data_IF_494142750385
#
_entry.id   IF_494142750385
#
_cell.length_a   1.000
_cell.length_b   1.000
_cell.length_c   1.000
_cell.angle_alpha   90.00
_cell.angle_beta   90.00
_cell.angle_gamma   90.00
#
_symmetry.space_group_name_H-M   'P 1'
#
loop_
_entity.id
_entity.type
_entity.pdbx_description
1 polymer ?
#
# COMPACT_ATOMS: atom_id res chain seq x y z
N UNK A 1 8.07 4.11 31.46
CA UNK A 1 9.04 5.29 31.04
C UNK A 1 8.22 5.92 30.30
N UNK A 2 8.51 7.42 30.42
CA UNK A 2 7.87 8.29 30.05
C UNK A 2 9.15 8.89 29.18
N UNK A 3 8.97 9.35 27.67
CA UNK A 3 10.03 9.61 27.13
C UNK A 3 9.54 11.08 26.71
N UNK A 4 10.23 11.99 26.95
CA UNK A 4 9.87 13.43 27.18
C UNK A 4 10.70 14.23 25.38
N UNK A 5 9.91 14.83 25.25
CA UNK A 5 10.56 15.43 23.52
C UNK A 5 10.90 16.60 24.31
N UNK A 6 12.13 17.13 23.67
CA UNK A 6 12.45 18.68 23.12
C UNK A 6 11.82 19.36 22.25
N UNK A 7 11.47 18.82 21.49
CA UNK A 7 10.90 20.02 20.54
C UNK A 7 10.42 20.67 20.64
N UNK A 8 10.49 21.99 19.98
CA UNK A 8 9.87 22.99 19.67
C UNK A 8 9.69 23.16 18.22
N UNK A 9 8.18 23.47 18.73
CA UNK A 9 7.61 23.60 17.18
C UNK A 9 7.60 25.29 16.65
N UNK A 10 7.84 25.76 17.87
CA UNK A 10 7.86 27.28 17.14
C UNK A 10 8.94 27.89 15.93
N UNK A 11 9.69 26.55 16.20
CA UNK A 11 10.98 27.28 15.18
C UNK A 11 11.13 27.22 13.97
N UNK A 12 11.92 27.75 12.97
CA UNK A 12 11.92 27.92 12.01
C UNK A 12 12.43 27.14 11.13
N UNK A 13 13.50 26.01 11.99
CA UNK A 13 13.59 24.63 11.28
C UNK A 13 13.00 23.84 11.43
N UNK A 14 11.77 23.50 12.58
CA UNK A 14 10.77 22.86 12.91
C UNK A 14 9.80 22.68 11.69
N UNK A 15 9.41 24.04 11.45
CA UNK A 15 8.67 24.29 10.30
C UNK A 15 9.04 24.31 8.86
N UNK A 16 10.13 24.94 8.86
CA UNK A 16 11.12 23.62 7.20
C UNK A 16 10.79 22.40 7.13
N UNK A 17 10.99 21.94 7.86
CA UNK A 17 11.11 20.09 8.23
C UNK A 17 10.21 19.89 7.83
N UNK A 18 8.95 20.55 8.99
CA UNK A 18 7.37 19.88 8.90
C UNK A 18 7.20 20.12 7.71
N UNK A 19 7.05 21.41 6.86
CA UNK A 19 6.83 21.16 5.47
C UNK A 19 7.36 20.39 4.28
N UNK A 20 8.81 20.02 4.31
CA UNK A 20 9.37 19.27 3.71
C UNK A 20 8.62 17.50 3.55
N UNK A 21 9.21 17.38 4.98
CA UNK A 21 8.26 16.28 4.76
C UNK A 21 7.07 15.60 4.89
N UNK A 22 6.05 16.78 5.05
CA UNK A 22 4.60 16.70 4.76
C UNK A 22 4.31 16.78 3.06
N UNK A 23 5.25 17.57 2.41
CA UNK A 23 5.10 17.19 0.67
C UNK A 23 5.82 16.20 0.42
N UNK A 24 6.72 15.42 1.38
CA UNK A 24 7.39 13.92 0.90
C UNK A 24 6.07 12.91 1.45
N UNK A 25 5.47 12.91 2.21
CA UNK A 25 4.38 12.30 2.79
C UNK A 25 3.48 12.30 1.53
N UNK A 26 2.62 13.54 1.06
CA UNK A 26 1.52 13.82 0.11
C UNK A 26 2.31 13.12 -1.34
N UNK A 27 3.53 13.29 -1.50
CA UNK A 27 3.73 12.76 -2.99
C UNK A 27 4.11 11.06 -2.51
N UNK A 28 4.15 10.68 -1.48
CA UNK A 28 4.10 8.73 -1.46
C UNK A 28 2.53 8.37 -1.24
N UNK A 29 1.72 9.02 -0.76
CA UNK A 29 0.48 8.66 -0.83
C UNK A 29 -0.25 8.66 -1.67
N UNK A 30 0.14 9.94 -2.80
CA UNK A 30 -0.84 10.08 -4.53
C UNK A 30 0.05 8.48 -4.95
N UNK A 31 1.49 8.24 -4.70
CA UNK A 31 1.81 7.26 -5.55
C UNK A 31 1.25 5.91 -5.25
N UNK A 32 0.88 5.64 -3.61
CA UNK A 32 0.61 4.36 -3.35
C UNK A 32 -1.22 4.44 -3.48
N UNK A 33 -1.63 5.51 -3.48
CA UNK A 33 -3.29 5.28 -4.18
C UNK A 33 -3.28 4.78 -5.49
N UNK A 34 -2.29 5.45 -6.44
CA UNK A 34 -2.50 5.26 -7.85
C UNK A 34 -2.20 3.84 -8.39
N UNK A 35 -1.21 3.08 -7.02
CA UNK A 35 -0.80 1.71 -7.10
C UNK A 35 -1.64 0.97 -7.11
N UNK A 36 -2.41 1.14 -6.19
CA UNK A 36 -3.42 0.32 -5.33
C UNK A 36 -4.92 0.04 -6.36
N UNK A 37 -5.31 1.63 -6.31
CA UNK A 37 -6.11 1.38 -7.40
C UNK A 37 -6.21 0.93 -8.72
N UNK A 38 -6.86 -0.35 -9.03
CA UNK A 38 -7.17 -0.91 -10.23
C UNK A 38 -7.61 -0.01 -10.94
N UNK A 39 -6.66 0.11 -11.96
CA UNK A 39 -6.72 0.89 -13.03
C UNK A 39 -8.00 0.04 -14.09
N UNK A 40 -8.47 0.47 -14.77
CA UNK A 40 -9.78 -0.09 -15.65
C UNK A 40 -8.64 -0.86 -16.87
N UNK A 41 -8.35 -2.08 -16.91
CA UNK A 41 -7.18 -2.52 -17.63
C UNK A 41 -7.97 -3.72 -18.48
N UNK A 42 -7.75 -3.73 -19.53
CA UNK A 42 -8.29 -4.80 -20.00
C UNK A 42 -7.97 -6.29 -20.04
N UNK A 43 -6.53 -6.00 -19.17
CA UNK A 43 -6.44 -8.06 -18.76
C UNK A 43 -7.34 -8.31 -17.62
N UNK A 44 -8.03 -6.84 -16.96
CA UNK A 44 -8.82 -7.06 -15.31
C UNK A 44 -10.30 -7.18 -15.95
N UNK A 45 -10.64 -7.02 -16.91
CA UNK A 45 -11.74 -6.70 -17.56
C UNK A 45 -11.89 -8.24 -17.80
N UNK A 46 -11.27 -8.61 -18.89
CA UNK A 46 -10.96 -10.59 -18.80
C UNK A 46 -10.55 -11.64 -18.39
N UNK A 47 -10.16 -10.81 -17.07
CA UNK A 47 -10.11 -11.93 -15.59
C UNK A 47 -11.21 -11.63 -15.23
N UNK A 48 -12.00 -10.67 -14.87
CA UNK A 48 -13.48 -10.82 -14.39
C UNK A 48 -14.41 -11.63 -15.30
N UNK A 49 -14.66 -11.42 -16.78
CA UNK A 49 -15.36 -12.05 -17.54
C UNK A 49 -15.04 -13.43 -17.36
N UNK A 50 -13.64 -14.12 -17.26
CA UNK A 50 -13.88 -15.64 -16.64
C UNK A 50 -14.21 -15.98 -15.62
N UNK A 51 -14.88 -15.31 -14.45
CA UNK A 51 -14.94 -15.56 -13.30
C UNK A 51 -13.98 -15.62 -12.12
N UNK A 52 -12.92 -14.57 -12.46
CA UNK A 52 -11.84 -14.73 -11.44
C UNK A 52 -12.01 -13.56 -10.25
N UNK A 53 -11.70 -13.50 -9.42
CA UNK A 53 -11.38 -12.12 -8.57
C UNK A 53 -9.76 -11.43 -9.05
N UNK A 54 -10.09 -10.10 -9.05
CA UNK A 54 -8.62 -9.61 -8.91
C UNK A 54 -7.85 -9.83 -7.65
N UNK A 55 -6.53 -9.98 -7.34
CA UNK A 55 -5.81 -10.10 -6.34
C UNK A 55 -6.33 -9.65 -5.47
N UNK A 56 -6.66 -8.07 -5.53
CA UNK A 56 -6.76 -7.34 -4.63
C UNK A 56 -7.94 -7.62 -3.58
N UNK A 57 -9.06 -7.97 -4.56
CA UNK A 57 -10.44 -8.03 -3.99
C UNK A 57 -10.08 -9.92 -3.50
N UNK A 58 -9.35 -11.06 -3.81
CA UNK A 58 -9.02 -11.77 -2.94
C UNK A 58 -8.72 -11.72 -1.86
N UNK A 59 -8.18 -10.76 -1.55
CA UNK A 59 -6.76 -10.70 -0.41
C UNK A 59 -8.14 -10.34 0.63
N UNK A 60 -9.18 -8.79 0.49
CA UNK A 60 -10.08 -8.65 0.76
C UNK A 60 -11.62 -9.26 1.47
N UNK A 61 -11.49 -10.56 0.59
CA UNK A 61 -12.47 -11.18 0.81
C UNK A 61 -11.58 -13.03 1.77
N UNK A 62 -10.49 -12.67 2.01
CA UNK A 62 -9.89 -13.57 2.85
C UNK A 62 -9.79 -13.22 3.83
N UNK A 63 -9.21 -12.02 4.41
CA UNK A 63 -9.01 -11.50 5.65
C UNK A 63 -10.57 -11.23 6.40
N UNK A 64 -9.97 -11.20 7.83
CA UNK A 64 -11.86 -11.20 8.58
C UNK A 64 -12.13 -9.80 8.37
N UNK A 65 -13.62 -9.83 8.26
CA UNK A 65 -14.34 -8.36 7.92
C UNK A 65 -13.82 -7.33 9.34
N UNK A 66 -13.25 -5.86 8.49
CA UNK A 66 -12.97 -4.55 9.42
C UNK A 66 -11.34 -5.01 9.74
N UNK A 67 -10.62 -5.87 9.45
CA UNK A 67 -9.37 -6.04 9.83
C UNK A 67 -8.81 -5.29 8.66
N UNK A 68 -7.24 -5.07 9.37
CA UNK A 68 -6.32 -4.22 8.48
C UNK A 68 -5.42 -4.79 7.38
N UNK A 69 -5.03 -4.88 6.61
CA UNK A 69 -4.26 -5.76 5.61
C UNK A 69 -2.60 -4.42 5.96
N UNK A 70 -1.55 -4.54 6.22
CA UNK A 70 -0.13 -4.56 6.25
C UNK A 70 0.32 -4.64 4.88
N UNK A 71 -0.11 -4.19 4.17
CA UNK A 71 0.91 -4.04 2.80
C UNK A 71 2.25 -4.00 2.52
N UNK A 72 2.45 -5.01 2.43
CA UNK A 72 4.45 -4.44 2.34
C UNK A 72 5.15 -4.56 0.72
N UNK A 73 5.94 -3.79 0.74
CA UNK A 73 6.60 -3.62 -0.49
C UNK A 73 5.83 -3.50 -1.52
N UNK A 74 4.69 -2.63 -1.31
CA UNK A 74 3.60 -1.81 -2.19
C UNK A 74 4.26 -1.49 -3.26
N UNK A 75 5.48 -0.29 -3.68
CA UNK A 75 5.53 -0.21 -4.66
C UNK A 75 7.28 -0.91 -5.11
N UNK A 76 7.55 -2.00 -4.73
CA UNK A 76 8.72 -2.76 -5.28
C UNK A 76 8.67 -2.80 -7.20
N UNK A 77 9.63 -2.59 -7.64
CA UNK A 77 9.67 -2.30 -8.83
C UNK A 77 9.22 -0.96 -9.44
N UNK A 78 9.08 -0.01 -8.85
CA UNK A 78 9.09 1.55 -9.17
C UNK A 78 9.95 2.03 -9.89
N UNK A 79 10.14 2.10 -10.91
CA UNK A 79 11.04 2.92 -11.67
C UNK A 79 12.04 2.32 -11.66
N UNK A 80 12.52 0.98 -11.31
CA UNK A 80 13.56 0.02 -11.70
C UNK A 80 13.86 -0.32 -13.09
N UNK A 81 12.79 -0.65 -13.98
CA UNK A 81 12.58 -1.24 -15.41
C UNK A 81 11.39 -0.58 -15.67
N UNK A 82 11.39 -0.26 -17.21
CA UNK A 82 11.01 0.98 -18.32
C UNK A 82 9.29 -0.62 -18.05
N UNK A 83 8.29 -0.05 -18.08
CA UNK A 83 6.94 -1.12 -18.10
C UNK A 83 6.56 -1.58 -16.78
N UNK A 84 7.47 -1.85 -15.48
CA UNK A 84 7.26 -2.85 -14.38
C UNK A 84 5.81 -1.84 -13.60
N UNK A 85 5.06 -2.44 -13.26
CA UNK A 85 3.81 -2.13 -12.25
C UNK A 85 4.61 -1.76 -10.90
N UNK A 86 4.38 -0.71 -10.07
CA UNK A 86 4.60 -0.95 -8.32
C UNK A 86 3.59 -2.30 -8.06
N UNK A 87 4.42 -2.58 -7.29
CA UNK A 87 3.84 -3.96 -6.74
C UNK A 87 4.81 -5.25 -7.23
N UNK A 88 5.55 -5.31 -8.29
CA UNK A 88 6.21 -6.28 -9.38
C UNK A 88 5.25 -7.33 -9.69
N UNK A 89 4.31 -7.71 -9.54
CA UNK A 89 3.19 -8.27 -9.87
C UNK A 89 2.80 -9.30 -8.59
N UNK A 90 2.89 -8.80 -7.04
CA UNK A 90 3.02 -9.42 -6.26
C UNK A 90 1.77 -8.48 -5.26
N UNK A 91 1.01 -8.95 -4.65
CA UNK A 91 0.45 -8.39 -3.67
C UNK A 91 1.00 -9.23 -2.35
N UNK A 92 1.52 -8.67 -1.39
CA UNK A 92 1.97 -9.55 -0.22
C UNK A 92 2.17 -8.45 0.81
N UNK A 93 1.62 -8.85 2.24
CA UNK A 93 1.21 -8.68 3.35
C UNK A 93 0.84 -9.21 4.23
N UNK A 94 0.19 -8.50 6.07
CA UNK A 94 -0.19 -9.42 7.14
C UNK A 94 -1.42 -8.90 6.92
N UNK A 95 -2.29 -9.73 7.37
CA UNK A 95 -3.54 -9.77 7.47
C UNK A 95 -4.18 -10.95 8.75
N UNK A 96 -5.57 -10.69 9.40
CA UNK A 96 -5.99 -11.18 10.31
C UNK A 96 -7.20 -12.40 9.06
N UNK A 97 -6.80 -13.42 9.86
CA UNK A 97 -7.92 -14.60 9.28
C UNK A 97 -8.07 -15.88 10.25
N UNK A 98 -9.61 -15.99 10.26
CA UNK A 98 -9.85 -16.36 11.70
C UNK A 98 -9.13 -16.07 12.87
N UNK A 99 -9.10 -15.07 13.11
CA UNK A 99 -8.51 -14.57 14.53
C UNK A 99 -7.13 -14.40 14.45
N UNK A 100 -6.58 -15.45 13.67
CA UNK A 100 -4.77 -15.18 13.61
C UNK A 100 -4.15 -14.62 12.55
N UNK A 101 -3.05 -13.56 13.05
CA UNK A 101 -1.92 -12.95 11.88
C UNK A 101 -1.62 -13.54 10.75
N UNK A 102 -1.77 -13.42 9.35
CA UNK A 102 -1.61 -14.39 8.22
C UNK A 102 -0.46 -13.76 7.69
N UNK A 103 0.97 -14.13 7.12
CA UNK A 103 1.37 -13.31 5.61
C UNK A 103 0.13 -14.18 4.53
N UNK A 104 -0.07 -13.31 3.93
CA UNK A 104 -0.17 -13.56 2.45
C UNK A 104 -0.02 -12.83 1.62
N UNK A 105 0.62 -14.02 0.65
CA UNK A 105 1.15 -13.61 -1.06
C UNK A 105 -0.05 -14.21 -1.82
N UNK A 106 -0.45 -13.17 -2.94
CA UNK A 106 -1.12 -13.10 -3.80
C UNK A 106 -0.47 -12.63 -5.34
N UNK A 107 -0.86 -13.28 -6.60
CA UNK A 107 -0.17 -12.98 -7.54
C UNK A 107 -1.12 -12.08 -8.29
N UNK A 108 -0.69 -11.05 -8.63
CA UNK A 108 -1.71 -10.01 -9.30
C UNK A 108 -1.64 -9.92 -10.83
#
# INVERSE_FOLDING_TARGET
MKIESSIDTSTKEFKSNFKFNSQLIKKYQKILTETIRPKADSSIKKHLQRGKLPARERVEKLKDPGSAFLEIAALAGLNIYKDTRAGAGIICGIARISGRECMIVAND
#
